data_IF_753089782504
#
_entry.id   IF_753089782504
#
_cell.length_a   1.000
_cell.length_b   1.000
_cell.length_c   1.000
_cell.angle_alpha   90.00
_cell.angle_beta   90.00
_cell.angle_gamma   90.00
#
_symmetry.space_group_name_H-M   'P 1'
#
loop_
_entity.id
_entity.type
_entity.pdbx_description
1 polymer ?
#
# COMPACT_ATOMS: atom_id res chain seq x y z
N UNK A 1 14.04 -9.64 23.06
CA UNK A 1 12.64 -9.61 23.73
C UNK A 1 11.68 -8.56 23.95
N UNK A 2 10.12 -8.75 24.25
CA UNK A 2 9.50 -7.67 23.99
C UNK A 2 9.39 -7.61 25.08
N UNK A 3 9.08 -5.83 25.71
CA UNK A 3 8.81 -5.90 27.19
C UNK A 3 7.69 -6.40 27.24
N UNK A 4 7.77 -7.16 28.43
CA UNK A 4 6.16 -7.66 28.99
C UNK A 4 5.87 -6.60 30.30
N UNK A 5 4.58 -6.52 30.84
CA UNK A 5 3.88 -5.97 31.70
C UNK A 5 3.36 -7.27 32.99
N UNK A 6 4.04 -6.88 34.10
CA UNK A 6 3.44 -7.39 35.15
C UNK A 6 3.11 -6.90 36.37
N UNK A 7 2.33 -7.63 37.35
CA UNK A 7 1.96 -7.28 38.75
C UNK A 7 3.06 -7.42 39.62
N UNK A 8 3.91 -6.60 40.30
CA UNK A 8 4.24 -7.35 41.32
C UNK A 8 4.04 -8.24 42.48
N UNK A 9 3.86 -9.15 42.94
CA UNK A 9 3.57 -10.00 43.65
C UNK A 9 4.01 -9.79 45.13
N UNK A 10 5.44 -10.23 45.51
CA UNK A 10 5.89 -9.86 45.83
C UNK A 10 7.87 -9.47 45.71
N UNK A 11 8.80 -8.47 47.28
CA UNK A 11 9.83 -9.13 46.56
C UNK A 11 10.38 -10.05 47.26
N UNK A 12 10.97 -10.34 46.68
CA UNK A 12 12.01 -12.16 46.63
C UNK A 12 12.51 -11.81 48.32
N UNK A 13 12.35 -12.71 48.90
CA UNK A 13 13.63 -12.71 50.29
C UNK A 13 15.01 -12.40 50.31
N UNK A 14 15.46 -11.53 50.67
CA UNK A 14 16.41 -11.32 50.63
C UNK A 14 17.47 -12.81 51.45
N UNK A 15 18.18 -13.39 50.96
CA UNK A 15 18.13 -14.75 52.25
C UNK A 15 19.31 -14.14 52.84
N UNK A 16 19.80 -12.97 53.10
CA UNK A 16 20.76 -12.81 54.28
C UNK A 16 20.27 -11.17 54.77
N UNK A 17 20.92 -10.72 56.14
CA UNK A 17 19.88 -9.81 56.93
C UNK A 17 20.76 -8.13 56.37
N UNK A 18 21.14 -7.71 55.04
CA UNK A 18 21.11 -6.35 54.41
C UNK A 18 21.70 -6.46 52.91
N UNK A 19 21.15 -7.49 52.50
CA UNK A 19 21.14 -6.96 51.00
C UNK A 19 19.73 -6.44 50.35
N UNK A 20 20.02 -5.76 49.44
CA UNK A 20 18.15 -5.25 48.69
C UNK A 20 17.79 -6.08 48.32
N UNK A 21 16.77 -6.85 47.86
CA UNK A 21 15.99 -7.72 47.11
C UNK A 21 16.56 -7.86 44.93
N UNK A 22 17.14 -8.82 44.99
CA UNK A 22 17.57 -8.57 43.68
C UNK A 22 17.03 -9.23 42.81
N UNK A 23 15.45 -9.90 43.23
CA UNK A 23 14.82 -10.50 42.60
C UNK A 23 13.25 -9.85 42.47
N UNK A 24 12.08 -9.89 41.86
CA UNK A 24 11.05 -9.38 42.00
C UNK A 24 9.96 -10.49 41.40
N UNK A 25 9.57 -11.40 42.22
CA UNK A 25 8.09 -12.21 41.72
C UNK A 25 6.86 -11.80 41.23
N UNK A 26 6.85 -11.98 40.13
CA UNK A 26 6.07 -11.05 39.11
C UNK A 26 4.97 -11.93 38.44
N UNK A 27 3.82 -11.38 37.97
CA UNK A 27 2.68 -11.78 37.62
C UNK A 27 2.13 -11.61 36.09
N UNK A 28 2.50 -11.44 34.78
CA UNK A 28 2.55 -10.65 33.79
C UNK A 28 1.17 -10.96 33.37
N UNK A 29 0.93 -9.37 32.72
CA UNK A 29 -0.72 -8.96 32.63
C UNK A 29 -1.45 -9.73 31.51
N UNK A 30 -0.32 -10.17 30.63
CA UNK A 30 -0.93 -10.82 29.16
C UNK A 30 -1.59 -12.40 29.40
N UNK A 31 -0.71 -12.80 29.97
CA UNK A 31 -0.90 -14.60 30.10
C UNK A 31 -1.21 -15.35 31.62
N UNK A 32 -1.32 -13.88 32.63
CA UNK A 32 -1.24 -14.43 33.88
C UNK A 32 0.04 -15.73 34.51
N UNK A 33 1.21 -15.46 33.60
CA UNK A 33 2.35 -16.54 34.06
C UNK A 33 2.85 -15.84 35.60
N UNK A 34 3.19 -16.55 36.02
CA UNK A 34 4.25 -16.20 37.41
C UNK A 34 5.70 -16.08 37.12
N UNK A 35 6.58 -15.23 37.18
CA UNK A 35 8.12 -15.76 37.03
C UNK A 35 8.50 -14.81 38.01
N UNK A 36 9.95 -15.12 38.02
CA UNK A 36 11.09 -14.70 38.73
C UNK A 36 11.97 -13.54 38.14
N UNK A 37 11.68 -12.40 38.29
CA UNK A 37 12.59 -11.18 37.28
C UNK A 37 13.72 -10.80 38.15
N UNK A 38 14.54 -10.41 37.81
CA UNK A 38 16.04 -9.69 38.24
C UNK A 38 15.38 -7.71 38.40
N UNK A 39 15.59 -7.47 39.78
CA UNK A 39 15.13 -5.97 40.12
C UNK A 39 16.33 -5.11 38.96
N UNK A 40 16.89 -5.42 38.25
CA UNK A 40 18.27 -4.45 37.22
C UNK A 40 17.12 -4.22 36.28
N UNK A 41 16.41 -5.37 35.53
CA UNK A 41 16.05 -5.67 34.63
C UNK A 41 14.29 -5.18 34.74
N UNK A 42 14.08 -5.10 35.85
CA UNK A 42 12.63 -4.32 35.63
C UNK A 42 12.73 -2.90 35.70
N UNK A 43 11.95 -1.70 34.99
CA UNK A 43 11.71 -0.92 34.98
C UNK A 43 10.26 -0.26 35.65
N UNK A 44 9.67 0.89 36.16
CA UNK A 44 8.80 1.14 37.01
C UNK A 44 7.83 1.52 36.08
N UNK A 45 6.17 1.24 36.15
CA UNK A 45 5.71 2.07 35.17
C UNK A 45 5.50 3.49 35.08
N UNK A 46 5.66 4.26 33.99
CA UNK A 46 4.92 5.39 34.22
C UNK A 46 3.87 5.96 34.47
N UNK A 47 3.80 7.54 35.15
CA UNK A 47 2.38 7.40 35.88
C UNK A 47 1.18 7.62 34.74
N UNK A 48 1.43 7.65 33.34
CA UNK A 48 0.48 7.93 32.75
C UNK A 48 0.25 6.40 31.88
N UNK A 49 0.89 5.42 32.35
CA UNK A 49 0.21 4.21 32.20
C UNK A 49 -0.72 3.76 32.99
N UNK A 50 -0.94 4.22 34.60
CA UNK A 50 -1.87 3.90 35.07
C UNK A 50 -3.39 3.84 34.66
N UNK A 51 -3.49 5.20 33.38
CA UNK A 51 -4.79 5.98 33.21
C UNK A 51 -5.14 4.85 31.89
N UNK A 52 -6.15 4.65 31.08
CA UNK A 52 -6.38 3.77 29.55
C UNK A 52 -6.08 5.29 29.11
N UNK A 53 -5.32 4.49 27.63
CA UNK A 53 -5.07 5.32 26.45
C UNK A 53 -6.95 6.43 26.27
N UNK A 54 -6.23 7.57 26.30
CA UNK A 54 -7.66 8.20 25.74
C UNK A 54 -7.19 9.64 25.24
N UNK A 55 -7.68 9.65 24.06
CA UNK A 55 -7.69 11.22 23.33
C UNK A 55 -9.06 11.25 23.07
N UNK A 56 -9.82 12.83 23.70
CA UNK A 56 -11.21 13.09 23.34
C UNK A 56 -11.02 13.89 22.41
N UNK A 57 -12.35 14.57 21.53
CA UNK A 57 -12.37 15.15 20.79
C UNK A 57 -12.36 16.55 21.22
N UNK A 58 -12.80 17.87 20.47
CA UNK A 58 -12.95 18.93 20.73
C UNK A 58 -11.47 20.16 20.55
N UNK A 59 -11.99 21.29 21.42
CA UNK A 59 -11.01 22.51 21.27
C UNK A 59 -9.60 21.77 21.46
N UNK A 60 -9.69 21.29 22.38
CA UNK A 60 -7.88 20.81 22.81
C UNK A 60 -7.34 19.39 21.95
N UNK A 61 -8.32 18.74 20.67
CA UNK A 61 -7.60 17.54 20.43
C UNK A 61 -6.75 17.93 19.67
N UNK A 62 -5.69 19.16 19.19
CA UNK A 62 -4.11 18.93 19.08
C UNK A 62 -3.62 19.01 19.91
N UNK A 63 -3.47 19.38 21.30
CA UNK A 63 -3.04 18.99 22.45
C UNK A 63 -3.13 17.57 23.14
N UNK A 64 -4.03 17.19 22.77
CA UNK A 64 -4.24 16.06 23.62
C UNK A 64 -3.49 15.27 22.84
N UNK A 65 -4.14 14.80 21.34
CA UNK A 65 -3.71 14.35 20.41
C UNK A 65 -1.65 13.81 20.16
N UNK A 66 -1.07 15.29 20.55
CA UNK A 66 0.13 15.26 20.47
C UNK A 66 0.82 14.77 21.90
N UNK A 67 0.30 15.01 22.72
CA UNK A 67 0.18 13.83 24.26
C UNK A 67 0.20 12.84 24.08
N UNK A 68 -0.64 12.26 23.85
CA UNK A 68 -0.87 10.70 23.33
C UNK A 68 0.49 10.49 22.52
N UNK A 69 1.04 11.18 21.36
CA UNK A 69 1.88 10.68 20.88
C UNK A 69 3.43 10.74 21.71
N UNK A 70 3.61 11.48 22.67
CA UNK A 70 4.75 11.47 23.51
C UNK A 70 4.74 10.48 24.34
N UNK A 71 3.77 10.58 24.91
CA UNK A 71 3.86 9.13 25.60
C UNK A 71 3.95 8.15 24.89
N UNK A 72 3.03 7.75 23.85
CA UNK A 72 3.49 6.29 23.40
C UNK A 72 5.13 6.58 22.74
N UNK A 73 5.78 7.60 22.34
CA UNK A 73 7.11 7.74 22.30
C UNK A 73 7.93 7.43 23.44
N UNK A 74 7.62 7.77 24.37
CA UNK A 74 8.56 7.48 25.82
C UNK A 74 8.27 5.33 26.15
N UNK A 75 6.98 5.42 25.57
CA UNK A 75 6.35 3.50 25.65
C UNK A 75 7.90 2.66 24.98
N UNK A 76 7.80 3.49 23.54
CA UNK A 76 8.32 2.74 22.30
C UNK A 76 9.82 2.96 23.22
N UNK A 77 10.20 3.80 23.45
CA UNK A 77 11.89 4.04 23.81
C UNK A 77 11.79 2.78 25.34
N UNK A 78 10.88 2.76 25.98
CA UNK A 78 11.00 1.45 27.19
C UNK A 78 10.72 0.17 26.57
N UNK A 79 10.34 -0.28 25.50
CA UNK A 79 10.05 -1.05 24.78
C UNK A 79 8.81 -1.59 24.72
N UNK A 80 7.58 -1.23 25.40
CA UNK A 80 6.89 -1.52 25.52
C UNK A 80 6.01 -0.76 24.15
N UNK A 81 5.84 -1.69 22.93
CA UNK A 81 5.72 -1.69 21.94
C UNK A 81 4.18 -1.92 21.74
N UNK A 82 3.41 -2.25 22.31
CA UNK A 82 1.89 -2.64 22.73
C UNK A 82 1.06 -1.85 22.92
N UNK A 83 1.57 -1.08 24.20
CA UNK A 83 0.85 -0.06 24.96
C UNK A 83 1.69 1.43 24.30
N UNK A 84 2.52 1.47 23.59
CA UNK A 84 2.76 2.68 22.80
C UNK A 84 1.74 2.32 21.55
N UNK A 85 1.42 1.27 21.08
CA UNK A 85 0.34 1.57 19.83
C UNK A 85 -0.65 2.15 20.49
N UNK A 86 -1.60 1.63 21.16
CA UNK A 86 -2.48 2.18 22.24
C UNK A 86 -2.67 3.75 21.79
N UNK A 87 -1.91 3.93 22.49
CA UNK A 87 -1.61 5.41 22.65
C UNK A 87 -1.68 6.13 21.40
N UNK A 88 -1.13 5.73 20.56
CA UNK A 88 -1.01 6.09 18.79
C UNK A 88 -2.59 5.96 18.93
N UNK A 89 -3.24 4.56 18.63
CA UNK A 89 -4.08 4.38 18.16
C UNK A 89 -5.47 5.21 18.80
N UNK A 90 -5.21 5.44 19.63
CA UNK A 90 -6.40 6.36 20.75
C UNK A 90 -6.36 8.09 20.43
N UNK A 91 -5.26 8.75 19.55
CA UNK A 91 -5.13 10.30 19.04
C UNK A 91 -5.30 9.47 17.12
N UNK A 92 -5.20 8.48 17.09
CA UNK A 92 -5.61 8.25 15.82
C UNK A 92 -7.28 7.93 15.21
N UNK A 93 -7.80 7.62 16.54
CA UNK A 93 -9.70 7.64 16.66
C UNK A 93 -9.84 8.66 16.62
N UNK A 94 -9.11 9.60 17.41
CA UNK A 94 -10.14 10.82 17.61
C UNK A 94 -9.78 12.19 16.25
N UNK A 95 -8.75 11.68 15.68
CA UNK A 95 -8.18 12.81 14.86
C UNK A 95 -9.11 12.16 13.06
N UNK A 96 -9.37 11.41 13.31
CA UNK A 96 -9.94 10.49 12.41
C UNK A 96 -11.17 10.37 11.95
N UNK A 97 -11.72 11.11 13.40
CA UNK A 97 -13.34 11.04 13.46
C UNK A 97 -14.06 12.43 12.73
N UNK A 98 -14.50 11.59 11.81
CA UNK A 98 -15.36 12.72 10.88
C UNK A 98 -16.31 13.40 11.37
N UNK A 99 -15.97 14.50 12.12
CA UNK A 99 -17.31 15.81 12.82
C UNK A 99 -18.06 16.16 11.61
N UNK A 100 -19.09 15.20 11.14
CA UNK A 100 -20.45 15.75 10.42
C UNK A 100 -20.84 17.11 10.78
N UNK A 101 -20.98 18.28 9.60
CA UNK A 101 -20.68 19.45 9.62
C UNK A 101 -21.48 20.20 10.98
N UNK A 102 -21.25 20.96 11.78
CA UNK A 102 -21.52 22.87 11.64
C UNK A 102 -21.98 22.85 10.69
N UNK A 103 -23.63 23.16 10.36
CA UNK A 103 -23.81 24.33 9.08
C UNK A 103 -22.79 25.16 9.15
N UNK A 104 -22.37 25.54 7.56
CA UNK A 104 -21.86 26.51 6.73
C UNK A 104 -19.88 25.89 7.15
N UNK A 105 -19.67 25.12 6.98
CA UNK A 105 -18.30 24.71 7.25
C UNK A 105 -17.81 24.51 5.54
N UNK A 106 -16.53 24.63 5.69
CA UNK A 106 -16.11 24.08 4.13
C UNK A 106 -15.97 22.34 4.12
N UNK A 107 -15.90 21.66 3.00
CA UNK A 107 -16.34 20.43 2.32
C UNK A 107 -15.10 20.02 2.90
N UNK A 108 -15.22 18.92 3.78
CA UNK A 108 -14.19 18.02 4.49
C UNK A 108 -13.35 17.08 3.76
N UNK A 109 -12.19 16.81 3.61
CA UNK A 109 -11.83 16.06 2.63
C UNK A 109 -11.82 14.86 3.88
N UNK A 110 -11.96 13.70 3.16
CA UNK A 110 -11.77 12.50 3.73
C UNK A 110 -11.23 11.43 2.98
N UNK A 111 -10.36 10.17 3.79
CA UNK A 111 -9.70 8.99 3.26
C UNK A 111 -10.86 7.96 3.17
N UNK A 112 -11.50 7.57 2.21
CA UNK A 112 -12.49 6.54 1.87
C UNK A 112 -11.99 4.79 1.10
N UNK A 113 -12.07 4.06 1.74
CA UNK A 113 -11.64 2.14 1.43
C UNK A 113 -12.91 1.81 0.28
N UNK A 114 -12.84 2.14 -1.05
CA UNK A 114 -13.54 1.58 -1.97
C UNK A 114 -12.71 0.73 -2.94
N UNK A 115 -13.16 -0.96 -2.68
CA UNK A 115 -12.78 -1.86 -3.96
C UNK A 115 -10.89 -1.86 -3.41
N UNK A 116 -10.85 -2.09 -2.23
CA UNK A 116 -9.52 -1.90 -1.47
C UNK A 116 -8.51 -1.15 -1.94
N UNK A 117 -9.36 0.12 -2.59
CA UNK A 117 -8.14 1.24 -3.30
C UNK A 117 -8.49 2.47 -1.89
N UNK A 118 -7.59 3.43 -1.59
CA UNK A 118 -8.07 4.25 -0.88
C UNK A 118 -8.03 5.26 -1.54
N UNK A 119 -9.31 5.99 -1.63
CA UNK A 119 -9.61 7.44 -2.43
C UNK A 119 -9.40 8.44 -0.81
N UNK A 120 -8.89 9.57 -1.85
CA UNK A 120 -9.83 10.84 -1.12
C UNK A 120 -11.08 11.43 -1.81
N UNK A 121 -11.62 11.75 -0.60
CA UNK A 121 -12.90 12.30 -1.32
C UNK A 121 -13.50 13.55 -0.13
N UNK A 122 -14.52 14.65 -0.72
CA UNK A 122 -15.15 15.27 0.05
C UNK A 122 -16.11 14.62 0.43
N UNK A 123 -16.85 15.36 1.44
CA UNK A 123 -18.02 14.75 2.32
C UNK A 123 -18.56 16.24 1.69
N UNK A 124 -20.14 16.01 1.21
CA UNK A 124 -20.58 17.10 0.74
C UNK A 124 -21.93 17.00 1.68
N UNK A 125 -22.12 17.98 2.53
CA UNK A 125 -23.21 17.76 3.07
C UNK A 125 -24.58 18.37 2.81
N UNK A 126 -25.68 17.23 2.29
CA UNK A 126 -26.21 17.50 1.78
C UNK A 126 -27.31 18.25 2.80
N UNK A 127 -27.53 19.34 2.16
CA UNK A 127 -28.17 20.38 3.23
C UNK A 127 -28.63 20.43 4.33
N UNK A 128 -28.61 20.73 5.13
CA UNK A 128 -29.62 21.21 6.55
C UNK A 128 -31.31 21.47 6.23
N UNK A 129 -31.78 20.95 5.01
CA UNK A 129 -33.17 21.41 5.08
C UNK A 129 -33.75 19.84 4.59
N UNK A 130 -32.73 18.41 4.92
CA UNK A 130 -33.73 17.19 4.90
C UNK A 130 -32.45 15.87 6.03
N UNK A 131 -32.28 16.88 7.19
CA UNK A 131 -31.64 16.37 8.06
C UNK A 131 -31.92 15.55 8.93
N UNK A 132 -33.41 15.03 8.81
CA UNK A 132 -33.82 13.43 9.18
C UNK A 132 -33.29 12.24 8.45
N UNK A 133 -33.18 12.16 7.29
CA UNK A 133 -32.38 10.57 6.41
C UNK A 133 -31.83 11.06 5.98
N UNK A 134 -30.84 12.21 5.46
CA UNK A 134 -30.26 12.36 4.36
C UNK A 134 -28.80 11.99 4.64
N UNK A 135 -28.64 10.53 3.76
CA UNK A 135 -27.50 10.06 3.95
C UNK A 135 -25.94 10.89 3.00
N UNK A 136 -25.07 10.93 4.18
CA UNK A 136 -24.59 12.22 3.67
C UNK A 136 -23.68 11.68 2.04
N UNK A 137 -23.06 12.64 1.31
CA UNK A 137 -22.92 12.14 0.14
C UNK A 137 -21.25 12.20 -0.39
N UNK A 138 -20.66 11.21 -0.47
CA UNK A 138 -19.19 11.29 -1.30
C UNK A 138 -19.09 11.48 -2.44
N UNK A 139 -18.20 12.64 -2.62
CA UNK A 139 -17.40 12.64 -3.90
C UNK A 139 -16.40 12.23 -4.01
N UNK A 140 -15.86 11.28 -4.79
CA UNK A 140 -14.59 10.81 -4.68
C UNK A 140 -13.73 12.11 -5.63
N UNK A 141 -12.48 12.29 -4.97
CA UNK A 141 -11.64 12.92 -5.99
C UNK A 141 -10.45 12.29 -6.66
N UNK A 142 -10.08 11.65 -5.97
CA UNK A 142 -8.78 10.55 -7.24
C UNK A 142 -8.21 9.50 -5.56
N UNK A 143 -7.67 8.62 -6.99
CA UNK A 143 -7.30 7.03 -6.09
C UNK A 143 -5.68 7.93 -5.29
N UNK A 144 -5.54 7.60 -4.00
CA UNK A 144 -4.37 8.00 -3.19
C UNK A 144 -3.48 6.54 -3.08
N UNK A 145 -4.02 5.68 -3.29
CA UNK A 145 -3.83 4.24 -3.08
C UNK A 145 -2.85 3.89 -4.27
N UNK A 146 -1.04 3.36 -4.16
CA UNK A 146 -0.55 3.25 -4.72
C UNK A 146 -0.73 1.61 -5.95
N UNK A 147 -1.64 1.60 -6.52
CA UNK A 147 -1.67 1.33 -8.00
C UNK A 147 -2.93 1.72 -8.63
N UNK A 148 -2.76 1.87 -9.62
CA UNK A 148 -4.18 2.78 -10.46
C UNK A 148 -4.31 1.29 -10.85
N UNK A 149 -5.59 0.62 -10.69
CA UNK A 149 -6.64 -0.25 -11.05
C UNK A 149 -6.83 0.69 -12.34
N UNK A 150 -7.05 0.48 -13.53
CA UNK A 150 -7.23 1.06 -14.46
C UNK A 150 -8.73 1.53 -14.75
N UNK A 151 -9.32 2.76 -13.92
CA UNK A 151 -10.47 2.79 -13.91
C UNK A 151 -11.44 1.80 -14.87
N UNK A 152 -11.94 1.35 -14.39
CA UNK A 152 -13.06 -0.18 -15.15
C UNK A 152 -13.91 0.77 -15.36
N UNK A 153 -14.45 1.28 -16.73
CA UNK A 153 -15.37 1.86 -17.02
C UNK A 153 -16.83 1.95 -17.06
N UNK A 154 -16.80 1.09 -15.86
CA UNK A 154 -18.46 0.10 -15.40
C UNK A 154 -18.33 0.10 -13.80
N UNK A 155 -17.56 0.19 -13.11
CA UNK A 155 -17.63 0.08 -11.47
C UNK A 155 -18.59 0.71 -11.00
N UNK A 156 -19.36 -0.40 -10.29
CA UNK A 156 -20.05 -0.18 -9.02
C UNK A 156 -20.26 1.15 -8.39
N UNK A 157 -21.46 1.34 -8.33
CA UNK A 157 -21.62 3.03 -7.61
C UNK A 157 -20.83 2.84 -6.20
N UNK A 158 -19.96 3.89 -5.41
CA UNK A 158 -19.40 3.95 -4.74
C UNK A 158 -20.33 3.84 -3.71
N UNK A 159 -19.62 3.68 -2.53
CA UNK A 159 -20.44 3.32 -0.96
C UNK A 159 -21.53 4.70 -0.76
N UNK A 160 -22.18 4.63 -0.43
CA UNK A 160 -23.09 5.94 -0.74
C UNK A 160 -22.77 6.71 1.21
N UNK A 161 -22.32 5.38 2.26
CA UNK A 161 -22.06 5.98 3.66
C UNK A 161 -21.21 6.23 3.78
N UNK A 162 -21.13 7.41 4.55
CA UNK A 162 -19.62 8.00 5.41
C UNK A 162 -19.04 7.25 6.64
N UNK A 163 -19.88 5.73 6.65
CA UNK A 163 -19.32 5.25 8.02
C UNK A 163 -17.67 4.59 6.78
N UNK A 164 -16.94 4.50 7.96
CA UNK A 164 -15.29 3.85 7.93
C UNK A 164 -14.73 5.23 6.97
N UNK A 165 -15.02 6.65 6.88
CA UNK A 165 -14.42 7.63 6.17
C UNK A 165 -13.46 8.19 7.02
N UNK A 166 -12.21 8.37 7.21
CA UNK A 166 -11.43 9.16 8.11
C UNK A 166 -11.20 10.44 7.76
N UNK A 167 -11.21 11.60 8.61
CA UNK A 167 -10.98 13.00 7.95
C UNK A 167 -9.41 12.88 7.85
N UNK A 168 -9.44 13.93 6.82
CA UNK A 168 -8.10 14.20 6.42
C UNK A 168 -7.49 15.91 7.15
N UNK A 169 -6.76 15.71 7.94
CA UNK A 169 -6.35 17.15 9.18
C UNK A 169 -5.58 17.69 8.26
N UNK A 170 -5.85 19.18 7.86
CA UNK A 170 -5.01 19.88 7.44
C UNK A 170 -3.75 20.51 8.16
N UNK A 171 -2.51 21.15 7.33
CA UNK A 171 -1.57 22.12 8.27
C UNK A 171 -0.89 21.07 9.14
N UNK A 172 -0.32 21.10 10.36
CA UNK A 172 0.47 20.80 11.15
C UNK A 172 -0.43 19.32 11.95
N UNK A 173 -1.45 19.22 12.11
CA UNK A 173 -2.69 18.34 12.38
C UNK A 173 -2.61 17.10 11.20
N UNK A 174 -2.38 17.18 10.27
CA UNK A 174 -2.61 16.65 9.17
C UNK A 174 -0.68 15.77 8.96
N UNK A 175 0.10 16.42 9.43
CA UNK A 175 1.05 16.51 9.66
C UNK A 175 1.48 15.01 11.04
N UNK A 176 1.01 15.62 12.38
CA UNK A 176 0.44 15.05 13.12
C UNK A 176 0.10 13.43 12.92
N UNK A 177 -1.15 13.61 12.56
CA UNK A 177 -2.15 12.72 12.09
C UNK A 177 -1.03 11.11 10.92
N UNK A 178 -0.53 11.71 10.19
CA UNK A 178 0.12 10.95 9.69
C UNK A 178 1.83 9.83 10.26
N UNK A 179 2.37 11.40 11.19
CA UNK A 179 3.12 10.69 11.95
C UNK A 179 2.66 9.39 13.22
N UNK A 180 1.63 9.74 13.51
CA UNK A 180 1.19 8.57 14.53
C UNK A 180 0.71 7.30 13.93
N UNK A 181 0.53 7.42 12.54
CA UNK A 181 0.32 6.00 11.83
C UNK A 181 1.02 5.46 11.69
N UNK A 182 2.48 6.21 11.10
CA UNK A 182 3.56 5.71 11.17
C UNK A 182 4.58 5.56 12.60
N UNK A 183 4.79 5.83 13.71
CA UNK A 183 5.04 5.57 14.78
C UNK A 183 4.11 3.95 15.48
N UNK A 184 3.03 4.02 15.46
CA UNK A 184 1.81 2.34 15.42
C UNK A 184 2.35 1.53 14.51
N UNK A 185 2.91 1.63 13.10
CA UNK A 185 3.41 0.71 12.61
C UNK A 185 4.90 0.24 12.60
N UNK A 186 5.53 0.79 13.17
CA UNK A 186 6.52 0.79 13.87
C UNK A 186 6.53 -0.12 14.69
N UNK A 187 5.97 -0.03 16.24
CA UNK A 187 5.38 -0.84 16.88
C UNK A 187 4.91 -2.26 16.42
N UNK A 188 4.27 -2.00 15.41
CA UNK A 188 3.43 -3.49 14.68
C UNK A 188 4.86 -4.30 13.95
N UNK A 189 5.51 -3.12 13.97
CA UNK A 189 6.69 -4.68 13.28
C UNK A 189 7.60 -5.09 14.20
N UNK A 190 7.36 -4.46 15.38
CA UNK A 190 8.44 -4.79 16.97
C UNK A 190 7.50 -6.39 17.14
N UNK A 191 5.93 -6.03 17.36
CA UNK A 191 5.10 -6.99 17.32
C UNK A 191 4.96 -8.10 16.85
N UNK A 192 5.96 -8.15 15.21
CA UNK A 192 5.61 -9.46 14.15
C UNK A 192 4.34 -8.83 13.87
N UNK A 193 3.85 -7.83 13.78
CA UNK A 193 2.36 -7.99 12.82
C UNK A 193 2.54 -7.23 11.69
N UNK A 194 3.50 -7.60 10.68
CA UNK A 194 3.73 -7.28 9.83
C UNK A 194 2.57 -6.51 8.62
N UNK A 195 1.50 -7.00 8.46
CA UNK A 195 -0.26 -6.91 7.62
C UNK A 195 -0.81 -5.69 8.10
N UNK A 196 -0.41 -5.55 9.67
CA UNK A 196 -0.82 -4.27 10.04
C UNK A 196 -0.11 -2.96 9.82
N UNK A 197 1.15 -3.30 10.02
CA UNK A 197 1.91 -2.10 9.94
C UNK A 197 1.96 -1.81 8.09
N UNK A 198 1.54 -2.81 6.95
CA UNK A 198 1.49 -2.39 5.45
C UNK A 198 0.07 -1.51 5.45
N UNK A 199 -0.83 -1.55 6.53
CA UNK A 199 -1.81 -1.22 6.50
C UNK A 199 -1.97 0.44 6.91
N UNK A 200 -1.05 0.59 8.30
CA UNK A 200 -0.80 1.88 8.83
C UNK A 200 -0.48 2.91 8.05
N UNK A 201 0.72 1.94 7.49
CA UNK A 201 2.18 2.89 6.44
C UNK A 201 1.50 3.06 5.23
N UNK A 202 0.31 2.12 4.68
CA UNK A 202 -0.71 2.57 3.60
C UNK A 202 -1.38 3.83 3.82
N UNK A 203 -1.99 3.70 4.83
CA UNK A 203 -2.75 5.18 5.58
C UNK A 203 -1.58 6.38 5.40
N UNK A 204 -0.95 6.57 6.33
CA UNK A 204 -0.26 7.12 6.45
C UNK A 204 0.45 8.03 4.66
N UNK A 205 0.77 7.21 3.92
CA UNK A 205 1.12 7.80 2.48
C UNK A 205 -0.03 8.44 2.16
N UNK A 206 -1.49 7.86 2.24
CA UNK A 206 -2.78 8.41 1.58
C UNK A 206 -2.79 9.58 2.00
N UNK A 207 -2.68 10.08 3.40
CA UNK A 207 -2.74 10.95 3.98
C UNK A 207 -1.73 12.24 3.99
N UNK A 208 -0.90 11.66 3.37
CA UNK A 208 0.41 12.69 2.50
C UNK A 208 -0.28 13.10 1.18
N UNK A 209 -0.72 12.13 0.33
CA UNK A 209 -0.92 12.47 -0.76
C UNK A 209 -2.53 13.32 -1.14
N UNK A 210 -3.17 13.05 -0.06
CA UNK A 210 -4.40 13.22 0.14
C UNK A 210 -4.19 15.29 -0.30
N UNK A 211 -3.13 15.25 0.89
CA UNK A 211 -3.03 17.41 0.97
C UNK A 211 -2.14 17.52 0.03
N UNK A 212 -1.69 16.67 -0.84
CA UNK A 212 -0.80 17.91 -2.39
C UNK A 212 -1.66 17.71 -3.05
N UNK A 213 -1.39 18.88 -3.88
CA UNK A 213 -2.10 20.08 -4.66
C UNK A 213 -2.17 18.70 -6.20
N UNK A 214 -2.51 18.47 -6.88
CA UNK A 214 -2.73 17.31 -7.72
C UNK A 214 -2.18 18.21 -8.71
N UNK A 215 -0.73 17.85 -9.56
CA UNK A 215 -0.11 18.18 -10.52
C UNK A 215 -0.44 18.40 -11.58
N UNK A 216 -1.47 17.62 -12.05
CA UNK A 216 -2.39 17.56 -13.06
C UNK A 216 -3.50 18.71 -13.01
N UNK A 217 -3.66 19.11 -12.35
CA UNK A 217 -4.68 20.08 -12.15
C UNK A 217 -4.31 21.80 -11.85
N UNK A 218 -3.45 22.44 -11.99
CA UNK A 218 -3.01 23.26 -12.00
C UNK A 218 -2.90 24.10 -13.26
N UNK A 219 -3.31 24.21 -14.10
CA UNK A 219 -4.11 24.79 -15.25
C UNK A 219 -4.78 24.56 -16.15
N UNK A 220 -6.10 24.60 -15.51
CA UNK A 220 -7.33 24.34 -16.91
C UNK A 220 -8.32 26.06 -16.31
N UNK A 221 -8.09 26.52 -15.07
CA UNK A 221 -9.28 27.54 -14.41
C UNK A 221 -9.29 28.67 -15.26
N UNK A 222 -8.09 29.07 -16.08
CA UNK A 222 -7.71 30.38 -16.68
C UNK A 222 -7.73 30.73 -18.37
N UNK A 223 -7.54 29.53 -18.37
CA UNK A 223 -7.60 29.33 -20.21
C UNK A 223 -8.67 29.01 -20.78
N UNK A 224 -9.86 29.96 -21.57
CA UNK A 224 -10.44 29.61 -22.94
C UNK A 224 -9.98 28.78 -23.94
N UNK A 225 -11.10 28.16 -24.69
CA UNK A 225 -10.57 26.84 -25.66
C UNK A 225 -10.04 27.43 -26.94
N UNK A 226 -8.93 26.95 -27.32
CA UNK A 226 -8.64 27.10 -28.46
C UNK A 226 -7.10 27.50 -29.25
N UNK A 227 -6.46 26.35 -29.35
CA UNK A 227 -5.34 26.52 -30.51
C UNK A 227 -4.55 25.53 -30.95
N UNK A 228 -4.42 25.32 -29.64
CA UNK A 228 -2.26 24.28 -29.79
C UNK A 228 -2.70 22.69 -29.88
N UNK A 229 -3.57 21.59 -29.67
CA UNK A 229 -3.58 20.49 -29.66
C UNK A 229 -3.59 20.10 -31.33
N UNK A 230 -4.34 20.97 -32.27
CA UNK A 230 -4.69 20.38 -33.63
C UNK A 230 -3.45 20.60 -34.08
N UNK A 231 -2.14 21.27 -33.45
CA UNK A 231 -0.66 21.44 -34.61
C UNK A 231 0.33 19.94 -34.42
N UNK A 232 0.06 19.33 -32.78
CA UNK A 232 1.09 18.01 -33.05
C UNK A 232 0.22 16.70 -34.01
N UNK A 233 -0.91 16.73 -34.25
CA UNK A 233 -1.57 15.77 -34.90
C UNK A 233 -1.09 16.45 -36.37
N UNK A 234 -1.08 17.18 -36.90
CA UNK A 234 -0.68 18.06 -38.70
C UNK A 234 0.30 16.89 -39.06
N UNK A 235 1.43 17.76 -37.84
CA UNK A 235 3.02 17.01 -38.38
C UNK A 235 3.06 15.73 -39.15
N UNK A 236 2.60 14.90 -38.14
CA UNK A 236 3.02 13.73 -37.97
C UNK A 236 2.25 13.21 -39.55
N UNK A 237 0.94 13.59 -39.89
CA UNK A 237 0.42 13.16 -41.22
C UNK A 237 0.89 13.44 -42.14
N UNK A 238 1.52 14.86 -41.80
CA UNK A 238 2.18 15.42 -43.29
C UNK A 238 3.40 14.86 -43.64
N UNK A 239 3.98 14.43 -42.77
CA UNK A 239 5.64 14.21 -42.90
C UNK A 239 5.01 12.49 -43.52
N UNK A 240 4.14 11.68 -43.47
CA UNK A 240 3.74 10.52 -43.73
C UNK A 240 3.43 10.38 -44.99
N UNK A 241 2.18 11.42 -45.44
CA UNK A 241 2.02 12.02 -47.01
C UNK A 241 2.63 12.48 -47.67
N UNK A 242 4.21 12.98 -47.64
CA UNK A 242 4.82 13.32 -48.13
C UNK A 242 6.31 12.29 -48.37
N UNK A 243 5.99 11.32 -47.96
CA UNK A 243 7.04 10.02 -48.30
C UNK A 243 6.11 8.89 -49.06
N UNK A 244 4.79 8.78 -48.86
CA UNK A 244 3.73 8.24 -49.48
C UNK A 244 3.53 8.62 -50.90
N UNK A 245 3.27 10.05 -51.25
CA UNK A 245 3.43 10.77 -52.44
C UNK A 245 4.88 10.78 -53.18
N UNK A 246 5.92 10.67 -52.66
CA UNK A 246 7.35 10.51 -53.51
C UNK A 246 7.49 9.01 -53.45
N UNK A 247 7.47 8.35 -52.94
CA UNK A 247 7.16 6.59 -53.30
C UNK A 247 6.55 6.52 -54.41
N UNK A 248 5.10 7.02 -54.87
CA UNK A 248 4.16 7.11 -55.64
C UNK A 248 4.60 7.59 -57.09
N UNK A 249 5.06 9.01 -56.97
CA UNK A 249 5.97 9.49 -57.85
C UNK A 249 6.81 9.17 -59.15
N UNK A 250 7.81 8.21 -57.83
CA UNK A 250 9.13 7.42 -58.36
C UNK A 250 8.66 6.31 -59.30
N UNK A 251 7.85 5.46 -58.68
CA UNK A 251 6.94 4.10 -59.26
C UNK A 251 6.57 4.86 -60.65
N UNK A 252 5.71 5.90 -60.99
CA UNK A 252 5.15 6.25 -62.49
C UNK A 252 5.80 7.04 -63.50
N UNK A 253 7.13 7.37 -62.44
CA UNK A 253 7.55 8.46 -63.61
C UNK A 253 8.73 8.13 -65.02
N UNK A 254 9.60 7.35 -64.96
CA UNK A 254 10.89 6.82 -65.76
C UNK A 254 10.34 5.32 -66.35
N UNK A 255 10.79 4.45 -67.25
CA UNK A 255 11.04 3.30 -67.43
C UNK A 255 12.32 3.25 -68.27
N UNK A 256 13.49 4.04 -67.78
CA UNK A 256 14.87 3.94 -68.60
C UNK A 256 15.64 3.54 -66.96
N UNK A 257 14.66 3.35 -66.35
CA UNK A 257 16.24 3.43 -64.62
C UNK A 257 15.34 2.05 -63.40
N UNK A 258 15.14 1.15 -64.24
CA UNK A 258 14.34 -0.04 -63.36
C UNK A 258 14.98 -0.92 -62.01
N UNK A 259 16.92 -0.91 -62.92
CA UNK A 259 17.16 -1.69 -62.17
C UNK A 259 17.77 -0.84 -60.64
N UNK A 260 18.31 0.22 -60.65
CA UNK A 260 18.99 1.28 -59.59
C UNK A 260 17.73 1.35 -58.50
N UNK A 261 16.21 1.40 -58.98
CA UNK A 261 15.65 2.12 -58.47
C UNK A 261 14.90 1.42 -57.48
N UNK A 262 15.20 -0.05 -57.08
CA UNK A 262 14.72 -0.83 -56.29
C UNK A 262 15.67 -0.62 -55.22
N UNK A 263 17.04 -0.98 -55.22
CA UNK A 263 18.60 -0.60 -54.64
C UNK A 263 17.92 0.92 -53.59
N UNK A 264 17.67 1.80 -54.09
CA UNK A 264 17.64 3.37 -53.85
C UNK A 264 16.28 3.36 -53.05
N UNK A 265 14.93 2.66 -53.12
CA UNK A 265 14.33 2.09 -52.55
C UNK A 265 13.70 1.56 -51.10
N UNK A 266 14.50 0.32 -51.47
CA UNK A 266 15.20 -0.37 -50.17
C UNK A 266 15.93 0.39 -49.15
N UNK A 267 17.07 1.06 -49.10
CA UNK A 267 17.79 1.82 -48.32
C UNK A 267 17.02 3.05 -47.85
N UNK A 268 15.94 3.70 -48.82
CA UNK A 268 15.27 4.54 -48.51
C UNK A 268 14.10 4.01 -47.45
N UNK A 269 14.18 2.75 -47.03
CA UNK A 269 13.15 2.37 -46.12
C UNK A 269 13.68 2.10 -44.67
N UNK A 270 14.97 1.42 -44.93
CA UNK A 270 15.64 0.90 -43.92
C UNK A 270 15.95 2.18 -43.06
N UNK A 271 16.43 3.63 -43.84
CA UNK A 271 16.81 5.21 -43.13
C UNK A 271 15.46 5.38 -42.52
N UNK A 272 14.22 5.40 -43.02
CA UNK A 272 13.09 5.34 -42.48
C UNK A 272 12.79 4.51 -41.05
N UNK A 273 12.81 3.07 -41.27
CA UNK A 273 12.70 2.08 -40.08
C UNK A 273 13.62 2.67 -39.42
N UNK A 274 15.04 2.87 -39.90
CA UNK A 274 16.34 2.92 -38.63
C UNK A 274 15.73 4.36 -37.50
N UNK A 275 15.45 5.43 -38.67
CA UNK A 275 14.92 6.82 -37.74
C UNK A 275 13.37 6.80 -36.75
N UNK A 276 13.08 5.56 -37.65
CA UNK A 276 11.82 5.60 -36.07
C UNK A 276 12.12 4.48 -35.33
N UNK A 277 13.09 3.87 -35.62
CA UNK A 277 13.25 3.04 -34.52
C UNK A 277 14.55 3.62 -33.43
N UNK A 278 15.22 4.07 -33.77
CA UNK A 278 16.35 5.11 -32.93
C UNK A 278 15.16 6.34 -32.48
N UNK A 279 13.88 6.95 -33.08
CA UNK A 279 12.87 7.45 -32.11
C UNK A 279 12.18 7.12 -31.09
N UNK A 280 12.21 5.76 -31.50
CA UNK A 280 11.42 4.83 -30.43
C UNK A 280 12.28 4.53 -29.56
N UNK A 281 13.38 4.63 -29.40
CA UNK A 281 14.50 4.19 -28.67
C UNK A 281 15.05 5.64 -27.97
N UNK A 282 15.03 6.45 -28.30
CA UNK A 282 15.08 7.74 -27.90
C UNK A 282 13.79 7.97 -27.72
N UNK A 283 12.47 7.81 -28.11
CA UNK A 283 11.57 8.25 -27.04
C UNK A 283 11.25 7.30 -25.75
N UNK A 284 11.82 5.82 -26.01
CA UNK A 284 12.01 5.32 -24.48
C UNK A 284 13.12 6.02 -23.55
N UNK A 285 14.40 6.13 -24.41
CA UNK A 285 15.19 6.88 -23.22
C UNK A 285 14.58 7.95 -22.93
N UNK A 286 14.23 8.93 -23.31
CA UNK A 286 13.69 10.37 -22.65
C UNK A 286 12.43 10.13 -21.95
N UNK A 287 11.49 9.58 -22.47
CA UNK A 287 10.45 8.93 -21.48
C UNK A 287 10.96 8.75 -20.38
N UNK A 288 12.27 7.20 -20.28
CA UNK A 288 12.74 7.05 -19.22
C UNK A 288 13.48 7.61 -18.30
N UNK A 289 13.80 8.61 -19.19
CA UNK A 289 14.20 9.86 -18.41
C UNK A 289 13.35 10.95 -17.68
N UNK A 290 12.79 10.63 -16.63
CA UNK A 290 11.99 10.98 -15.70
C UNK A 290 11.89 12.57 -16.07
N UNK A 291 10.99 12.93 -16.82
CA UNK A 291 10.13 14.64 -16.36
C UNK A 291 11.19 14.93 -14.84
N UNK A 292 12.06 15.75 -14.56
CA UNK A 292 11.96 15.98 -13.72
C UNK A 292 10.35 16.53 -12.89
N UNK A 293 9.72 15.74 -12.19
CA UNK A 293 9.04 16.04 -11.74
C UNK A 293 9.29 16.07 -10.31
N UNK A 294 8.63 17.79 -10.04
CA UNK A 294 9.11 18.36 -8.95
C UNK A 294 8.50 17.61 -7.83
N UNK A 295 9.41 16.49 -7.87
CA UNK A 295 9.25 15.77 -6.69
C UNK A 295 8.87 15.83 -5.80
N UNK A 296 7.66 15.89 -4.55
CA UNK A 296 7.38 16.66 -4.18
C UNK A 296 8.31 15.82 -2.89
N UNK A 297 9.29 16.79 -2.38
CA UNK A 297 9.99 15.90 -1.29
C UNK A 297 9.49 16.09 0.41
N UNK A 298 8.94 14.47 0.07
CA UNK A 298 7.93 14.57 1.51
C UNK A 298 8.65 13.36 2.44
N UNK A 299 9.32 14.16 3.65
CA UNK A 299 10.27 12.94 4.35
C UNK A 299 9.07 11.77 5.33
N UNK A 300 7.98 12.06 5.55
CA UNK A 300 7.03 11.49 5.84
C UNK A 300 7.10 10.33 4.89
N UNK A 301 6.40 10.44 3.70
CA UNK A 301 6.28 9.47 2.51
C UNK A 301 7.14 8.71 2.25
N UNK A 302 8.50 9.22 2.17
CA UNK A 302 9.57 8.06 2.21
C UNK A 302 9.88 7.40 3.52
N UNK A 303 9.48 7.89 4.67
CA UNK A 303 9.33 6.90 5.49
C UNK A 303 8.11 5.75 5.61
N UNK A 304 6.91 6.18 5.11
CA UNK A 304 5.90 5.63 5.22
C UNK A 304 6.42 4.38 3.71
N UNK A 305 6.72 4.66 2.60
CA UNK A 305 6.96 3.72 1.66
C UNK A 305 8.22 2.85 2.20
N UNK A 306 9.30 3.04 2.80
CA UNK A 306 10.53 3.12 3.46
C UNK A 306 9.83 1.62 4.46
N UNK A 307 8.75 1.40 5.47
CA UNK A 307 8.13 1.05 6.65
C UNK A 307 7.56 -0.08 5.55
N UNK A 308 6.83 0.63 4.98
CA UNK A 308 5.91 -0.90 4.21
C UNK A 308 6.69 -1.65 3.62
N UNK A 309 7.84 -1.04 2.91
CA UNK A 309 8.90 -2.39 2.05
C UNK A 309 9.19 -3.16 3.16
N UNK A 310 10.11 -2.78 4.22
CA UNK A 310 10.19 -3.79 5.12
C UNK A 310 9.31 -4.74 5.79
N UNK A 311 8.21 -4.18 5.84
CA UNK A 311 6.87 -4.87 6.37
C UNK A 311 6.69 -5.87 5.23
N UNK A 312 6.60 -5.37 3.91
CA UNK A 312 6.35 -6.19 2.78
C UNK A 312 7.56 -7.45 2.68
N UNK A 313 8.97 -7.33 3.04
CA UNK A 313 9.69 -7.89 3.56
C UNK A 313 9.80 -8.98 4.53
N UNK A 314 9.40 -8.72 5.37
CA UNK A 314 9.08 -9.57 6.90
C UNK A 314 8.01 -10.46 6.14
N UNK A 315 6.83 -10.41 5.36
CA UNK A 315 6.12 -11.31 4.96
C UNK A 315 6.48 -12.08 3.54
N UNK A 316 7.33 -11.99 2.64
CA UNK A 316 8.12 -12.56 2.01
C UNK A 316 7.72 -12.27 0.60
N UNK A 317 7.05 -11.33 0.90
CA UNK A 317 6.74 -10.14 -0.64
C UNK A 317 7.30 -9.20 -1.17
N UNK A 318 8.94 -9.88 -1.71
CA UNK A 318 9.98 -9.73 -2.20
C UNK A 318 9.56 -8.35 -3.49
N UNK A 319 9.12 -9.11 -4.67
CA UNK A 319 8.35 -8.22 -5.44
C UNK A 319 7.35 -6.80 -4.72
N UNK A 320 6.90 -6.83 -4.04
CA UNK A 320 6.18 -5.72 -3.39
C UNK A 320 6.95 -4.67 -3.12
N UNK A 321 8.21 -5.29 -1.91
CA UNK A 321 8.74 -4.43 -1.21
C UNK A 321 10.26 -3.59 -1.92
N UNK A 322 10.14 -4.39 -3.23
CA UNK A 322 11.23 -3.81 -3.85
C UNK A 322 10.52 -2.58 -4.78
N UNK A 323 9.18 -2.16 -5.14
CA UNK A 323 8.38 -1.22 -5.72
C UNK A 323 8.00 -0.41 -4.52
N UNK A 324 8.19 -0.84 -3.61
CA UNK A 324 8.19 0.54 -2.26
C UNK A 324 9.50 0.69 -2.26
N UNK A 325 10.39 0.74 -2.31
CA UNK A 325 11.84 0.53 -1.97
C UNK A 325 11.99 2.14 -3.20
N UNK A 326 11.71 1.44 -4.32
CA UNK A 326 11.93 2.40 -5.72
C UNK A 326 10.93 3.33 -5.26
N UNK A 327 9.94 3.65 -4.74
CA UNK A 327 8.74 4.59 -4.70
C UNK A 327 9.58 5.52 -3.53
N UNK A 328 9.76 4.80 -2.31
CA UNK A 328 10.41 5.61 -1.42
C UNK A 328 12.20 6.62 -1.75
N UNK A 329 12.84 5.55 -2.85
CA UNK A 329 14.00 6.17 -3.37
C UNK A 329 13.55 7.57 -3.98
N UNK A 330 12.73 7.64 -4.96
CA UNK A 330 12.04 8.81 -5.84
C UNK A 330 11.37 9.93 -4.68
N UNK A 331 11.70 9.95 -3.71
CA UNK A 331 10.76 10.74 -3.34
C UNK A 331 12.16 11.12 -2.01
N UNK A 332 12.79 10.45 -1.71
CA UNK A 332 13.88 10.49 -0.46
C UNK A 332 14.21 11.86 -0.55
N UNK A 333 14.73 12.60 0.30
CA UNK A 333 15.57 14.18 0.36
C UNK A 333 16.69 14.41 1.40
N UNK A 334 17.10 13.58 1.71
CA UNK A 334 18.36 13.44 2.78
C UNK A 334 19.21 12.50 2.68
N UNK A 335 20.41 12.51 2.68
CA UNK A 335 21.40 11.34 3.09
C UNK A 335 21.25 10.68 4.34
N UNK A 336 20.67 10.67 5.59
CA UNK A 336 20.06 9.82 6.60
C UNK A 336 18.73 9.27 5.76
N UNK A 337 18.00 9.32 5.00
CA UNK A 337 17.24 8.21 4.48
C UNK A 337 17.21 7.68 3.42
N UNK A 338 18.27 8.01 2.63
CA UNK A 338 19.34 7.18 1.41
C UNK A 338 20.52 6.34 2.32
N UNK A 339 21.05 6.31 3.48
CA UNK A 339 21.42 5.76 4.38
C UNK A 339 20.52 4.87 4.78
N UNK A 340 19.20 4.74 5.19
CA UNK A 340 18.71 3.45 5.60
C UNK A 340 17.48 2.78 4.44
N UNK A 341 17.93 3.73 3.35
CA UNK A 341 17.75 2.83 1.84
C UNK A 341 18.21 1.46 1.49
N UNK A 342 19.35 2.53 1.73
CA UNK A 342 20.57 1.50 1.75
C UNK A 342 20.61 0.41 2.02
N UNK A 343 20.21 0.07 3.42
CA UNK A 343 19.78 -1.08 4.83
C UNK A 343 18.95 -1.72 3.94
N UNK A 344 17.64 -1.31 3.49
CA UNK A 344 16.49 -1.71 3.35
C UNK A 344 16.79 -2.63 1.90
N UNK A 345 17.71 -1.84 0.99
CA UNK A 345 18.07 -2.76 -0.62
C UNK A 345 19.28 -3.46 -0.30
N UNK A 346 20.10 -4.00 1.01
CA UNK A 346 20.42 -4.88 1.12
C UNK A 346 19.77 -6.34 1.64
N UNK A 347 18.85 -5.80 2.60
CA UNK A 347 18.00 -6.78 3.02
C UNK A 347 17.36 -7.52 2.11
N UNK A 348 16.95 -7.22 1.10
CA UNK A 348 15.73 -6.89 -0.14
C UNK A 348 16.68 -8.26 -0.97
N UNK A 349 17.97 -7.66 -1.20
CA UNK A 349 19.30 -8.23 -2.23
C UNK A 349 19.20 -9.75 -1.30
N UNK A 350 19.45 -9.58 0.05
CA UNK A 350 19.96 -11.32 0.96
C UNK A 350 18.48 -11.96 0.57
N UNK A 351 17.53 -11.26 0.94
CA UNK A 351 15.91 -12.59 0.81
C UNK A 351 16.20 -13.04 -0.54
N UNK A 352 16.40 -12.30 -1.41
CA UNK A 352 16.69 -12.79 -2.83
C UNK A 352 17.45 -13.72 -2.97
N UNK A 353 18.91 -13.75 -2.36
CA UNK A 353 19.24 -14.93 -2.75
C UNK A 353 19.66 -16.00 -1.82
N UNK A 354 18.57 -15.98 -0.31
CA UNK A 354 18.57 -17.00 0.24
C UNK A 354 17.35 -17.71 -0.77
N UNK A 355 16.07 -16.92 -1.11
CA UNK A 355 15.31 -17.51 -2.18
C UNK A 355 15.88 -18.40 -3.34
N UNK A 356 16.80 -17.58 -4.18
CA UNK A 356 17.28 -18.12 -5.24
C UNK A 356 18.40 -19.95 -4.24
N UNK A 357 18.94 -19.40 -3.30
CA UNK A 357 19.39 -20.71 -2.82
C UNK A 357 18.48 -21.86 -2.90
N UNK A 358 17.35 -21.47 -1.75
CA UNK A 358 16.10 -22.52 -1.51
C UNK A 358 15.41 -22.59 -3.45
N UNK A 359 15.40 -22.51 -4.32
CA UNK A 359 14.46 -22.49 -5.51
C UNK A 359 15.37 -24.03 -5.94
N UNK A 360 17.21 -23.79 -5.97
CA UNK A 360 18.24 -24.75 -6.61
C UNK A 360 17.97 -25.96 -5.73
N UNK A 361 17.84 -25.65 -4.41
CA UNK A 361 17.40 -26.82 -3.52
C UNK A 361 16.12 -27.82 -3.95
N UNK A 362 14.94 -27.27 -3.59
CA UNK A 362 13.94 -27.65 -4.13
C UNK A 362 13.83 -28.01 -5.39
N UNK A 363 14.38 -27.63 -6.56
CA UNK A 363 15.18 -28.12 -7.82
C UNK A 363 15.09 -29.50 -7.72
N UNK A 364 16.28 -29.70 -7.43
CA UNK A 364 17.54 -30.65 -6.83
C UNK A 364 16.51 -31.73 -5.88
N UNK A 365 15.94 -31.56 -5.32
CA UNK A 365 14.77 -32.37 -4.56
C UNK A 365 13.77 -33.13 -5.42
N UNK A 366 12.90 -32.26 -6.21
CA UNK A 366 12.22 -32.67 -7.38
C UNK A 366 12.88 -33.39 -8.29
N UNK A 367 14.18 -33.13 -8.87
CA UNK A 367 14.88 -33.89 -9.91
C UNK A 367 15.16 -35.53 -8.83
N UNK A 368 15.81 -35.45 -7.82
CA UNK A 368 16.10 -36.67 -6.95
C UNK A 368 15.25 -37.80 -6.97
N UNK A 369 13.47 -36.91 -6.70
CA UNK A 369 12.72 -37.70 -6.56
C UNK A 369 11.95 -38.10 -7.87
N UNK A 370 11.79 -37.53 -9.04
CA UNK A 370 11.75 -38.14 -10.46
C UNK A 370 12.55 -39.12 -10.74
N UNK A 371 13.88 -38.94 -10.25
CA UNK A 371 14.45 -40.06 -10.90
C UNK A 371 14.40 -41.40 -10.01
N UNK A 372 13.82 -41.35 -8.73
CA UNK A 372 13.51 -42.36 -7.41
C UNK A 372 12.48 -43.12 -8.02
N UNK A 373 11.39 -41.93 -8.71
CA UNK A 373 9.96 -42.67 -9.22
C UNK A 373 9.94 -42.66 -10.36
N UNK A 374 10.16 -44.43 -10.78
CA UNK A 374 10.09 -45.14 -12.01
C UNK A 374 9.05 -44.96 -12.43
N UNK A 375 8.97 -45.46 -14.32
CA UNK A 375 8.07 -45.07 -14.74
C UNK A 375 6.55 -45.92 -14.43
N UNK A 376 6.83 -46.79 -13.55
CA UNK A 376 5.79 -47.39 -12.72
C UNK A 376 4.88 -46.52 -11.89
N UNK A 377 5.67 -45.49 -11.01
CA UNK A 377 5.16 -44.57 -9.98
C UNK A 377 4.07 -43.73 -10.12
N UNK A 378 4.53 -43.21 -11.60
CA UNK A 378 3.47 -42.08 -12.11
C UNK A 378 2.33 -42.90 -12.82
N UNK A 379 2.38 -44.26 -13.50
CA UNK A 379 1.72 -45.36 -13.71
C UNK A 379 0.05 -45.11 -12.87
N UNK A 380 0.62 -45.58 -11.58
CA UNK A 380 -0.31 -45.69 -10.22
C UNK A 380 -0.96 -44.84 -9.85
N UNK A 381 -0.14 -43.65 -10.21
CA UNK A 381 -0.74 -42.03 -9.26
C UNK A 381 -1.94 -41.62 -10.73
N UNK A 382 -1.59 -42.17 -11.85
CA UNK A 382 -2.53 -41.91 -12.66
C UNK A 382 -3.82 -42.49 -12.92
N UNK A 383 -3.82 -44.07 -12.33
CA UNK A 383 -4.74 -44.83 -12.39
C UNK A 383 -5.69 -44.30 -11.26
N UNK A 384 -4.55 -44.03 -9.86
CA UNK A 384 -5.37 -44.04 -8.53
C UNK A 384 -6.35 -42.41 -8.69
N UNK A 385 -5.83 -41.13 -9.49
CA UNK A 385 -6.40 -40.56 -9.43
C UNK A 385 -7.39 -40.32 -10.52
N UNK A 386 -7.76 -40.81 -11.42
CA UNK A 386 -8.94 -41.73 -12.37
C UNK A 386 -9.76 -42.71 -11.48
N UNK A 387 -9.14 -43.80 -11.00
CA UNK A 387 -10.01 -43.60 -9.87
C UNK A 387 -10.81 -43.09 -9.07
N UNK A 388 -10.15 -42.32 -8.54
CA UNK A 388 -10.93 -41.19 -7.21
C UNK A 388 -11.95 -40.39 -8.21
N UNK A 389 -11.74 -40.06 -9.41
CA UNK A 389 -12.52 -39.33 -10.34
C UNK A 389 -13.88 -40.02 -10.70
N UNK A 390 -13.93 -41.45 -11.00
CA UNK A 390 -14.84 -42.16 -10.90
C UNK A 390 -16.05 -42.39 -9.45
N UNK A 391 -15.35 -42.28 -8.63
CA UNK A 391 -15.87 -42.50 -7.33
C UNK A 391 -16.55 -41.41 -6.79
N UNK A 392 -16.01 -40.33 -7.27
CA UNK A 392 -16.85 -38.88 -6.86
C UNK A 392 -18.18 -38.50 -7.81
N UNK A 393 -17.65 -39.35 -9.13
CA UNK A 393 -18.67 -39.09 -9.82
C UNK A 393 -19.94 -40.00 -9.62
N UNK A 394 -19.69 -40.99 -9.20
CA UNK A 394 -20.81 -42.03 -8.62
C UNK A 394 -21.63 -41.48 -7.35
N UNK A 395 -20.79 -40.86 -6.86
CA UNK A 395 -21.43 -40.11 -5.32
C UNK A 395 -22.11 -39.21 -5.39
N UNK A 396 -21.77 -38.00 -6.52
CA UNK A 396 -22.55 -37.01 -6.91
C UNK A 396 -23.96 -37.67 -7.95
N UNK A 397 -24.31 -38.72 -8.46
CA UNK A 397 -25.06 -39.31 -9.05
C UNK A 397 -26.28 -39.93 -8.23
N UNK A 398 -25.75 -40.91 -6.76
CA UNK A 398 -26.50 -41.06 -5.74
C UNK A 398 -27.30 -39.76 -4.87
N UNK A 399 -26.68 -38.55 -4.93
CA UNK A 399 -27.30 -37.46 -4.08
C UNK A 399 -27.99 -36.72 -5.07
N UNK A 400 -28.67 -36.93 -6.06
CA UNK A 400 -29.55 -36.24 -6.98
C UNK A 400 -31.16 -36.05 -6.00
N UNK A 401 -31.20 -35.07 -5.02
CA UNK A 401 -32.97 -34.72 -3.76
C UNK A 401 -33.92 -34.62 -5.43
N UNK A 402 -34.57 -35.61 -5.69
CA UNK A 402 -35.76 -35.55 -6.43
C UNK A 402 -36.60 -34.39 -5.49
N UNK A 403 -36.75 -33.12 -5.19
CA UNK A 403 -37.26 -32.18 -4.62
C UNK A 403 -38.78 -31.89 -5.06
N UNK A 404 -39.89 -32.34 -4.26
CA UNK A 404 -41.14 -31.76 -4.73
C UNK A 404 -40.88 -30.44 -5.03
N UNK A 405 -42.65 -29.24 -6.26
CA UNK A 405 -41.59 -28.43 -6.30
C UNK A 405 -43.22 -27.54 -4.76
N UNK A 406 -41.94 -26.46 -4.19
CA UNK A 406 -42.39 -25.81 -3.10
C UNK A 406 -43.03 -24.79 -3.88
N UNK A 407 -44.38 -24.72 -3.80
CA UNK A 407 -45.14 -23.31 -3.40
C UNK A 407 -44.54 -21.78 -3.01
N UNK A 408 -43.74 -20.70 -3.34
CA UNK A 408 -43.33 -19.92 -2.84
C UNK A 408 -44.26 -19.29 -2.30
N UNK A 409 -45.19 -18.80 -1.46
CA UNK A 409 -45.67 -17.45 -0.67
C UNK A 409 -44.93 -16.19 -0.27
N UNK A 410 -45.47 -15.27 -1.66
CA UNK A 410 -44.40 -14.33 -1.20
C UNK A 410 -45.07 -13.33 0.29
N UNK A 411 -44.77 -13.45 1.62
CA UNK A 411 -45.48 -12.10 2.21
C UNK A 411 -44.33 -11.03 2.21
N UNK A 412 -44.60 -10.30 1.75
CA UNK A 412 -44.48 -8.59 2.26
C UNK A 412 -44.36 -7.82 3.22
N UNK A 413 -43.50 -7.55 3.97
CA UNK A 413 -43.21 -6.34 4.86
C UNK A 413 -42.62 -5.21 3.94
#
# INVERSE_FOLDING_TARGET
>A
AAARRAIVACLGDASGEEDLPDWLDVIFEDDGSEARVKLADAKPLELFEAQPASCRGGADLPAQAARCREEGNVLFRLGDSAAAAERYAAAIAALGRVVAGQPGHAPVLVLVAVGGTLWAAELVDAGARQAAASKSSLRLLRAVGGRGLPSSRGGAAPPSSGEGALEVQPGSLGDLQASLYLNRSRCWLALGSAARAVQDTGIAAALRRSLQPDPGNVGDETSSPGSLLNGRRLQSFGLAKLVLGFSLACAFGFPAAQENTVSIGLLTLAAVGGAFYIGVLIRSAFWGLERPSTAIKDSRLCTAHFLRGRARLVQGRVKAAEADFATAKAVADGAGQLSELRKLQREIAEVRRGNKRLAKEVARWCDAAMARAGPDAFAAVASSALAAEVDLAEDIVAVAPTAPPEHIEVQRA
#
